data_IF_744216366793
#
_entry.id   IF_744216366793
#
_cell.length_a   1.000
_cell.length_b   1.000
_cell.length_c   1.000
_cell.angle_alpha   90.00
_cell.angle_beta   90.00
_cell.angle_gamma   90.00
#
_symmetry.space_group_name_H-M   'P 1'
#
loop_
_entity.id
_entity.type
_entity.pdbx_description
1 polymer ?
#
# COMPACT_ATOMS: atom_id res chain seq x y z
N UNK A 1 -1.73 11.15 -3.71
CA UNK A 1 -1.97 11.97 -3.27
C UNK A 1 -0.29 12.53 -1.86
N UNK A 2 -0.58 11.82 -1.41
CA UNK A 2 0.68 11.88 -0.02
C UNK A 2 1.66 11.54 -0.22
N UNK A 3 1.73 10.55 -1.05
CA UNK A 3 3.11 10.72 -0.85
C UNK A 3 4.17 11.27 -2.05
N UNK A 4 3.19 11.88 -2.64
CA UNK A 4 3.81 13.45 -3.67
C UNK A 4 4.60 14.28 -2.75
N UNK A 5 4.11 14.69 -1.83
CA UNK A 5 4.44 15.84 -0.92
C UNK A 5 5.30 15.59 0.03
N UNK A 6 5.51 13.98 0.41
CA UNK A 6 6.06 13.73 1.87
C UNK A 6 7.79 13.57 0.94
N UNK A 7 7.43 13.17 -0.78
CA UNK A 7 8.81 13.02 -1.36
C UNK A 7 9.32 14.53 -1.64
N UNK A 8 8.84 15.64 -1.58
CA UNK A 8 9.24 17.11 -1.64
C UNK A 8 9.69 17.75 -0.32
N UNK A 9 9.57 16.77 1.17
CA UNK A 9 9.80 17.35 2.24
C UNK A 9 11.29 18.03 2.01
N UNK A 10 11.94 18.72 3.16
CA UNK A 10 13.59 19.14 3.02
C UNK A 10 13.85 17.76 3.79
N UNK A 11 15.05 17.86 3.18
CA UNK A 11 15.64 16.01 3.86
C UNK A 11 15.94 15.99 5.34
N UNK A 12 16.21 17.39 5.72
CA UNK A 12 16.04 17.81 7.53
C UNK A 12 14.89 18.20 8.21
N UNK A 13 13.63 17.19 7.49
CA UNK A 13 12.51 17.37 8.63
C UNK A 13 12.35 16.38 9.16
N UNK A 14 12.18 16.65 10.55
CA UNK A 14 11.75 15.60 11.37
C UNK A 14 10.69 14.54 11.48
N UNK A 15 10.86 13.18 11.38
CA UNK A 15 10.03 12.19 11.36
C UNK A 15 8.32 12.85 11.96
N UNK A 16 8.55 13.30 13.07
CA UNK A 16 7.27 13.88 13.59
C UNK A 16 6.45 14.73 12.90
N UNK A 17 7.03 15.45 12.52
CA UNK A 17 6.57 16.41 11.30
C UNK A 17 6.19 16.04 10.01
N UNK A 18 7.06 14.95 9.53
CA UNK A 18 6.56 14.30 8.30
C UNK A 18 5.36 13.79 8.69
N UNK A 19 4.92 12.83 10.09
CA UNK A 19 3.86 11.82 10.22
C UNK A 19 2.34 12.81 10.34
N UNK A 20 3.35 14.46 11.15
CA UNK A 20 1.90 15.68 10.85
C UNK A 20 1.43 16.03 9.56
N UNK A 21 2.34 16.14 8.84
CA UNK A 21 2.10 16.79 7.31
C UNK A 21 1.60 15.53 6.79
N UNK A 22 1.67 14.14 6.72
CA UNK A 22 0.77 13.11 6.46
C UNK A 22 -0.09 13.36 6.54
N UNK A 23 -0.65 13.12 8.05
CA UNK A 23 -1.90 13.53 8.55
C UNK A 23 -2.95 14.75 7.91
N UNK A 24 -2.67 15.77 7.74
CA UNK A 24 -3.08 17.06 7.34
C UNK A 24 -2.94 16.87 6.31
N UNK A 25 -2.51 16.29 5.17
CA UNK A 25 -2.83 15.84 3.56
C UNK A 25 -3.93 14.86 3.88
N UNK A 26 -4.14 14.19 4.62
CA UNK A 26 -4.87 13.22 4.98
C UNK A 26 -6.83 13.95 5.15
N UNK A 27 -6.51 14.71 6.28
CA UNK A 27 -7.49 15.00 6.47
C UNK A 27 -7.96 16.73 5.62
N UNK A 28 -7.22 16.53 4.93
CA UNK A 28 -7.57 17.90 4.22
C UNK A 28 -8.72 17.31 2.67
N UNK A 29 -8.16 15.41 2.47
CA UNK A 29 -9.19 14.76 1.44
C UNK A 29 -10.12 14.36 2.64
N UNK A 30 -10.04 13.41 3.51
CA UNK A 30 -10.86 12.56 4.06
C UNK A 30 -11.64 13.67 5.19
N UNK A 31 -13.17 13.23 5.11
CA UNK A 31 -13.61 13.99 6.62
C UNK A 31 -13.65 12.28 7.82
N UNK A 32 -13.77 11.18 7.20
CA UNK A 32 -13.64 10.04 8.08
C UNK A 32 -12.69 8.91 7.40
N UNK A 33 -11.86 8.19 8.29
CA UNK A 33 -10.85 7.50 7.42
C UNK A 33 -11.85 6.03 7.59
N UNK A 34 -11.21 5.37 6.59
CA UNK A 34 -11.49 3.81 6.36
C UNK A 34 -11.05 3.00 7.70
N UNK A 35 -12.33 2.45 8.72
CA UNK A 35 -11.77 1.98 9.88
C UNK A 35 -12.92 1.27 10.37
N UNK A 36 -12.25 0.10 11.41
CA UNK A 36 -13.10 -0.85 12.05
C UNK A 36 -14.61 -1.19 10.54
N UNK A 37 -14.67 -1.34 10.34
CA UNK A 37 -16.09 -1.39 9.06
C UNK A 37 -16.73 -0.35 8.60
N UNK A 38 -16.02 0.76 8.75
CA UNK A 38 -16.85 2.32 8.23
C UNK A 38 -16.02 2.61 6.79
N UNK A 39 -16.97 2.90 6.34
CA UNK A 39 -16.68 3.59 4.77
C UNK A 39 -15.53 5.19 4.89
N UNK A 40 -14.68 5.14 3.95
CA UNK A 40 -14.24 6.49 4.64
C UNK A 40 -15.05 7.61 3.57
N UNK A 41 -15.34 8.31 3.96
CA UNK A 41 -16.18 9.82 3.61
C UNK A 41 -14.94 10.66 3.75
N UNK A 42 -15.80 11.20 1.73
CA UNK A 42 -14.38 11.97 1.58
C UNK A 42 -15.22 13.55 2.01
N UNK A 43 -14.24 15.02 1.36
CA UNK A 43 -14.54 16.18 2.06
C UNK A 43 -15.23 16.50 0.69
N UNK A 44 -16.38 17.37 0.45
CA UNK A 44 -16.58 18.09 -0.58
C UNK A 44 -15.52 18.69 -1.21
N UNK A 45 -15.92 18.60 -2.66
CA UNK A 45 -14.62 19.23 -4.01
C UNK A 45 -14.27 20.72 -3.41
N UNK A 46 -14.80 21.42 -2.67
CA UNK A 46 -14.55 22.64 -2.45
C UNK A 46 -14.34 22.30 -0.71
N UNK A 47 -14.51 21.95 0.15
CA UNK A 47 -13.91 21.84 0.96
C UNK A 47 -12.63 21.19 1.64
N UNK A 48 -12.45 20.26 0.38
CA UNK A 48 -11.14 19.87 -0.24
C UNK A 48 -9.95 20.84 -0.91
N UNK A 49 -10.30 21.74 -1.78
CA UNK A 49 -9.63 22.92 -2.37
C UNK A 49 -9.16 23.80 -0.96
N UNK A 50 -10.06 24.69 0.08
CA UNK A 50 -9.93 25.07 0.95
C UNK A 50 -9.19 24.47 1.91
N UNK A 51 -9.07 23.30 2.35
CA UNK A 51 -8.29 22.52 3.36
C UNK A 51 -6.94 22.21 2.98
N UNK A 52 -6.45 22.16 1.55
CA UNK A 52 -5.42 21.70 0.80
C UNK A 52 -4.58 22.96 0.93
N UNK A 53 -5.26 24.38 0.74
CA UNK A 53 -4.84 25.26 0.73
C UNK A 53 -4.36 25.44 2.13
N UNK A 54 -5.12 25.35 2.98
CA UNK A 54 -4.65 26.22 4.46
C UNK A 54 -3.85 25.31 4.81
N UNK A 55 -3.53 23.68 4.41
CA UNK A 55 -2.46 22.95 5.34
C UNK A 55 -1.57 23.08 4.38
N UNK A 56 -1.13 23.79 3.01
CA UNK A 56 0.49 24.27 2.64
C UNK A 56 1.12 25.44 3.43
N UNK A 57 0.00 26.30 3.27
CA UNK A 57 0.10 27.83 3.73
C UNK A 57 0.91 27.26 4.94
N UNK A 58 0.01 26.41 5.91
CA UNK A 58 0.58 26.22 7.55
C UNK A 58 1.99 25.92 7.34
N UNK A 59 2.46 24.74 6.91
CA UNK A 59 3.64 23.76 6.59
C UNK A 59 4.44 24.88 5.86
N UNK A 60 3.97 25.87 5.10
CA UNK A 60 5.00 26.86 4.27
C UNK A 60 5.66 27.98 5.42
N UNK A 61 4.61 28.31 6.07
CA UNK A 61 5.08 29.03 7.45
C UNK A 61 6.20 28.62 8.29
N UNK A 62 6.26 26.65 8.53
CA UNK A 62 7.29 26.36 9.58
C UNK A 62 8.46 25.76 8.28
N UNK A 63 8.19 26.03 7.13
CA UNK A 63 9.98 25.82 6.25
C UNK A 63 9.88 24.63 5.94
N UNK A 64 8.74 24.03 6.03
CA UNK A 64 9.19 21.98 5.76
C UNK A 64 9.24 21.88 4.26
N UNK A 65 8.75 23.01 3.16
CA UNK A 65 8.72 22.53 1.92
C UNK A 65 10.03 23.01 1.41
N UNK A 66 10.05 21.91 0.16
CA UNK A 66 11.19 22.41 -1.11
C UNK A 66 10.17 23.43 -2.02
N UNK A 67 11.38 24.01 -3.08
CA UNK A 67 10.78 24.62 -4.10
C UNK A 67 9.70 23.62 -4.94
N UNK A 68 10.35 22.37 -5.09
CA UNK A 68 9.42 21.07 -5.79
C UNK A 68 8.09 21.04 -5.20
N UNK A 69 7.82 21.85 -4.17
CA UNK A 69 6.68 21.30 -3.37
C UNK A 69 5.46 22.16 -3.93
N UNK A 70 5.62 23.57 -4.03
CA UNK A 70 4.99 24.27 -5.05
C UNK A 70 4.64 23.94 -6.04
N UNK A 71 5.02 23.46 -7.18
CA UNK A 71 4.95 22.40 -8.64
C UNK A 71 3.92 21.07 -7.71
N UNK A 72 3.97 20.41 -7.20
CA UNK A 72 3.59 19.22 -6.94
C UNK A 72 2.15 20.08 -6.41
N UNK A 73 2.49 21.24 -5.31
CA UNK A 73 1.25 21.37 -5.06
C UNK A 73 -0.22 21.96 -5.89
N UNK A 74 0.36 23.25 -7.01
CA UNK A 74 -0.62 23.40 -7.64
C UNK A 74 -1.08 21.88 -8.94
N UNK A 75 -0.31 21.49 -8.81
CA UNK A 75 -1.22 20.10 -9.90
C UNK A 75 -2.02 19.36 -8.76
N UNK A 76 -1.51 18.89 -7.47
CA UNK A 76 -2.59 18.18 -7.23
C UNK A 76 -3.79 19.43 -6.42
N UNK A 77 -3.68 20.42 -6.28
CA UNK A 77 -5.46 21.25 -6.78
C UNK A 77 -5.98 21.49 -7.76
N UNK A 78 -4.95 21.52 -8.98
CA UNK A 78 -5.73 21.27 -10.15
C UNK A 78 -6.53 19.94 -10.16
N UNK A 79 -5.97 18.71 -9.82
CA UNK A 79 -6.96 17.87 -9.41
C UNK A 79 -8.36 17.63 -8.94
N UNK A 80 -7.77 18.59 -7.83
CA UNK A 80 -8.56 18.80 -7.33
C UNK A 80 -9.94 19.42 -7.29
N UNK A 81 -9.42 20.68 -8.11
CA UNK A 81 -10.20 21.27 -9.34
C UNK A 81 -11.21 20.77 -10.16
N UNK A 82 -10.49 19.98 -10.55
CA UNK A 82 -11.37 19.10 -11.69
C UNK A 82 -12.19 17.92 -10.82
N UNK A 83 -12.40 17.90 -9.74
CA UNK A 83 -13.42 16.73 -8.99
C UNK A 83 -12.67 15.22 -8.89
N UNK A 84 -11.19 14.96 -9.06
CA UNK A 84 -10.85 13.75 -9.21
C UNK A 84 -10.32 12.94 -8.08
N UNK A 85 -10.63 13.95 -6.95
CA UNK A 85 -10.80 12.97 -5.36
C UNK A 85 -11.67 13.49 -4.90
N UNK A 86 -13.19 13.66 -5.36
CA UNK A 86 -14.49 13.57 -5.36
C UNK A 86 -15.07 12.51 -5.28
N UNK A 87 -15.64 11.61 -4.46
CA UNK A 87 -16.80 10.33 -5.01
C UNK A 87 -17.77 11.20 -5.09
N UNK A 88 -17.89 10.87 -6.85
CA UNK A 88 -19.74 10.98 -6.83
C UNK A 88 -20.55 9.96 -6.12
N UNK A 89 -20.01 8.84 -5.71
CA UNK A 89 -21.17 7.83 -5.32
C UNK A 89 -20.42 7.45 -3.65
N UNK A 90 -20.84 7.79 -3.16
CA UNK A 90 -20.42 7.31 -1.13
C UNK A 90 -21.08 5.92 -0.69
N UNK A 91 -21.68 5.40 -1.81
CA UNK A 91 -22.88 4.33 -1.18
C UNK A 91 -21.95 2.98 -1.99
N UNK A 92 -20.77 3.13 -2.27
CA UNK A 92 -19.21 2.36 -2.73
C UNK A 92 -18.84 1.87 -1.72
N UNK A 93 -18.21 1.28 -0.35
CA UNK A 93 -16.86 1.33 -0.08
C UNK A 93 -15.81 0.55 -0.89
N UNK A 94 -15.43 2.36 -1.56
CA UNK A 94 -14.03 2.40 -2.42
C UNK A 94 -13.23 3.15 -1.87
N UNK A 95 -12.27 2.61 -1.67
CA UNK A 95 -10.87 3.87 -1.21
C UNK A 95 -10.35 3.75 -2.81
N UNK A 96 -10.91 5.22 -3.35
CA UNK A 96 -10.54 5.42 -4.99
C UNK A 96 -9.25 5.34 -5.54
N UNK A 97 -8.22 6.01 -3.91
CA UNK A 97 -7.22 6.40 -3.92
C UNK A 97 -6.20 4.60 -3.79
N UNK A 98 -6.51 3.95 -3.62
CA UNK A 98 -5.97 2.68 -3.62
C UNK A 98 -6.29 2.04 -4.35
N UNK A 99 -7.56 2.23 -5.32
CA UNK A 99 -7.76 1.44 -6.43
C UNK A 99 -7.11 2.04 -7.43
N UNK A 100 -6.86 3.23 -7.76
CA UNK A 100 -6.14 3.99 -8.65
C UNK A 100 -4.69 3.01 -8.70
N UNK A 101 -3.75 3.11 -7.59
CA UNK A 101 -2.70 1.90 -7.28
C UNK A 101 -2.56 0.62 -7.66
N UNK A 102 -3.53 -0.35 -7.65
CA UNK A 102 -4.35 -1.26 -8.40
C UNK A 102 -4.30 -1.10 -9.74
N UNK A 103 -5.01 -0.01 -10.20
CA UNK A 103 -5.03 -0.22 -11.77
C UNK A 103 -3.79 0.21 -12.52
N UNK A 104 -2.99 0.59 -12.02
CA UNK A 104 -1.57 0.98 -12.54
C UNK A 104 -0.63 -0.37 -12.20
N UNK A 105 -0.50 -1.20 -11.22
CA UNK A 105 -0.69 -2.64 -11.25
C UNK A 105 -0.54 -3.30 -12.59
N UNK A 106 -2.15 -3.42 -12.34
CA UNK A 106 -2.63 -3.95 -13.51
C UNK A 106 -2.54 -4.14 -15.16
N UNK A 107 -2.44 -2.41 -15.60
CA UNK A 107 -2.05 -1.67 -16.52
C UNK A 107 -0.57 -2.07 -16.85
N UNK A 108 0.14 -1.88 -15.78
CA UNK A 108 1.44 -2.34 -15.70
C UNK A 108 2.10 -4.11 -16.40
N UNK A 109 0.95 -5.02 -16.19
CA UNK A 109 0.95 -6.56 -16.41
C UNK A 109 0.45 -6.88 -17.77
N UNK A 110 -0.31 -6.06 -18.36
CA UNK A 110 -0.80 -5.97 -19.57
C UNK A 110 0.33 -5.11 -20.40
N UNK A 111 0.75 -4.04 -20.02
CA UNK A 111 1.97 -3.84 -20.87
C UNK A 111 3.33 -4.86 -21.35
N UNK A 112 4.09 -4.81 -19.92
CA UNK A 112 4.78 -5.57 -19.92
C UNK A 112 5.17 -7.17 -20.54
N UNK A 113 3.85 -7.97 -20.87
CA UNK A 113 3.38 -9.19 -21.00
C UNK A 113 2.57 -9.75 -22.44
N UNK A 114 3.17 -9.41 -23.21
CA UNK A 114 2.29 -10.23 -24.68
C UNK A 114 1.95 -11.13 -24.16
N UNK A 115 0.53 -11.35 -23.49
CA UNK A 115 0.03 -12.51 -23.21
C UNK A 115 -1.37 -12.86 -22.90
N UNK A 116 -1.73 -14.37 -23.43
CA UNK A 116 -2.89 -14.75 -23.77
C UNK A 116 -4.09 -14.73 -22.15
N UNK A 117 -5.34 -14.89 -22.22
CA UNK A 117 -6.12 -14.57 -21.11
C UNK A 117 -5.48 -15.34 -19.65
N UNK A 118 -5.07 -16.89 -20.42
CA UNK A 118 -4.52 -17.69 -19.02
C UNK A 118 -3.57 -17.27 -18.47
N UNK A 119 -2.58 -16.69 -19.29
CA UNK A 119 -1.25 -16.00 -18.61
C UNK A 119 -1.42 -14.81 -18.20
N UNK A 120 -2.40 -13.93 -18.36
CA UNK A 120 -3.12 -12.73 -17.25
C UNK A 120 -3.47 -13.18 -16.10
N UNK A 121 -4.95 -13.94 -16.48
CA UNK A 121 -5.02 -14.95 -14.82
C UNK A 121 -3.61 -14.85 -13.85
N UNK A 122 -2.78 -16.09 -14.64
CA UNK A 122 -1.69 -16.75 -13.50
C UNK A 122 -1.43 -15.30 -12.70
N UNK A 123 -0.60 -14.21 -13.82
CA UNK A 123 -0.05 -13.22 -13.64
C UNK A 123 -1.20 -11.73 -12.65
N UNK A 124 -2.14 -12.52 -12.65
CA UNK A 124 -3.26 -11.54 -11.94
C UNK A 124 -3.21 -12.28 -10.71
N UNK A 125 -3.23 -13.38 -10.41
CA UNK A 125 -3.26 -13.74 -9.54
C UNK A 125 -2.21 -13.75 -8.08
N UNK A 126 -1.22 -13.84 -8.99
CA UNK A 126 0.29 -13.70 -8.69
C UNK A 126 0.53 -11.95 -8.12
N UNK A 127 -0.05 -10.81 -8.92
CA UNK A 127 -0.33 -9.88 -8.44
C UNK A 127 -0.98 -9.17 -7.09
N UNK A 128 -1.93 -9.99 -7.30
CA UNK A 128 -3.25 -9.89 -5.92
C UNK A 128 -2.29 -10.38 -4.52
N UNK A 129 -1.79 -11.98 -4.53
CA UNK A 129 -1.16 -12.15 -4.29
C UNK A 129 0.15 -11.69 -3.37
N UNK A 130 1.19 -11.05 -4.01
CA UNK A 130 2.55 -10.16 -3.42
C UNK A 130 1.82 -9.13 -2.98
N UNK A 131 0.58 -7.87 -3.30
CA UNK A 131 -0.18 -7.22 -3.19
C UNK A 131 -0.19 -7.64 -1.12
N UNK A 132 -1.02 -8.93 -1.24
CA UNK A 132 -1.76 -9.07 -0.10
C UNK A 132 -0.34 -9.52 0.85
N UNK A 133 0.78 -10.20 0.59
CA UNK A 133 1.78 -10.49 1.38
C UNK A 133 2.65 -9.08 1.80
N UNK A 134 2.73 -8.13 1.03
CA UNK A 134 2.86 -6.96 1.48
C UNK A 134 2.16 -6.43 2.19
N UNK A 135 0.89 -6.16 2.77
CA UNK A 135 -0.14 -5.98 3.49
C UNK A 135 0.12 -6.65 4.51
N UNK A 136 0.56 -7.86 4.63
CA UNK A 136 0.50 -9.06 5.82
C UNK A 136 1.49 -8.23 6.71
N UNK A 137 2.57 -8.30 6.12
CA UNK A 137 4.17 -8.22 6.57
C UNK A 137 4.18 -6.70 7.24
N UNK A 138 3.25 -5.92 6.93
CA UNK A 138 3.16 -4.47 7.31
C UNK A 138 1.99 -4.32 8.92
N UNK A 139 1.56 -5.39 8.72
CA UNK A 139 1.00 -6.14 10.33
C UNK A 139 1.11 -6.02 11.22
N UNK A 140 0.52 -5.71 12.38
CA UNK A 140 1.33 -5.89 13.86
C UNK A 140 2.20 -6.72 14.17
N UNK A 141 1.75 -8.25 13.61
CA UNK A 141 2.06 -9.64 13.70
C UNK A 141 1.99 -10.54 12.43
N UNK A 142 2.97 -9.92 11.90
CA UNK A 142 3.09 -11.02 10.44
C UNK A 142 3.42 -12.27 10.48
N UNK A 143 2.84 -13.13 9.96
CA UNK A 143 3.35 -14.87 10.59
C UNK A 143 5.11 -14.77 9.54
N UNK A 144 5.38 -16.19 10.51
CA UNK A 144 6.76 -16.22 9.52
C UNK A 144 6.74 -16.89 8.34
N UNK A 145 5.91 -17.09 7.68
CA UNK A 145 5.84 -17.91 6.02
C UNK A 145 5.95 -16.24 5.54
N UNK A 146 5.29 -15.36 5.82
CA UNK A 146 4.91 -14.17 4.85
C UNK A 146 6.33 -12.95 5.77
N UNK A 147 7.18 -13.20 6.55
CA UNK A 147 8.36 -12.58 6.60
C UNK A 147 9.27 -13.56 5.88
N UNK A 148 9.31 -14.74 5.99
CA UNK A 148 10.58 -15.18 4.91
C UNK A 148 10.00 -14.88 3.43
N UNK A 149 9.44 -14.73 2.94
CA UNK A 149 7.94 -14.58 1.91
C UNK A 149 7.98 -12.96 1.15
N UNK A 150 8.42 -12.21 1.66
CA UNK A 150 8.44 -10.75 1.58
C UNK A 150 9.30 -10.50 0.45
N UNK A 151 8.96 -9.90 -0.64
CA UNK A 151 9.84 -9.34 -1.59
C UNK A 151 10.04 -11.07 -2.55
N UNK A 152 9.94 -11.69 -2.28
CA UNK A 152 10.07 -12.93 -2.97
C UNK A 152 9.21 -13.35 -4.42
N UNK A 153 9.46 -13.06 -5.91
CA UNK A 153 8.98 -13.80 -6.67
C UNK A 153 8.64 -15.48 -6.85
N UNK A 154 9.49 -16.17 -6.05
CA UNK A 154 9.19 -17.39 -5.98
C UNK A 154 8.40 -18.17 -4.86
N UNK A 155 6.90 -17.69 -4.71
CA UNK A 155 6.46 -18.14 -3.20
C UNK A 155 5.91 -19.67 -3.60
N UNK A 156 5.80 -20.06 -5.05
CA UNK A 156 5.75 -21.94 -4.99
C UNK A 156 6.65 -22.25 -4.56
N UNK A 157 8.00 -22.11 -5.19
CA UNK A 157 9.40 -22.67 -4.66
C UNK A 157 9.10 -22.52 -3.52
N UNK A 158 9.52 -21.53 -2.66
CA UNK A 158 9.85 -21.45 -1.28
C UNK A 158 8.81 -22.39 -0.92
N UNK A 159 7.49 -22.21 -1.25
CA UNK A 159 6.14 -23.37 -0.55
C UNK A 159 6.54 -25.04 -0.44
N UNK A 160 7.25 -24.86 -2.09
CA UNK A 160 7.61 -26.58 -2.24
C UNK A 160 9.37 -26.95 -1.32
N UNK A 161 9.86 -26.42 -1.04
CA UNK A 161 10.90 -26.15 -0.53
C UNK A 161 10.79 -26.55 1.04
N UNK A 162 9.80 -25.98 1.71
CA UNK A 162 9.35 -25.60 3.23
C UNK A 162 8.51 -26.85 3.22
N UNK A 163 8.05 -27.25 2.03
CA UNK A 163 7.15 -28.87 2.07
C UNK A 163 8.20 -29.59 2.47
N UNK A 164 8.71 -29.61 1.51
CA UNK A 164 10.10 -30.45 1.37
C UNK A 164 10.94 -31.08 2.85
N UNK A 165 11.13 -30.05 3.54
CA UNK A 165 11.44 -29.86 4.23
C UNK A 165 11.14 -30.40 5.81
N UNK A 166 9.97 -30.22 6.08
CA UNK A 166 8.51 -30.76 7.12
C UNK A 166 8.99 -32.46 6.59
N UNK A 167 8.72 -32.76 5.34
CA UNK A 167 8.76 -34.16 5.38
C UNK A 167 10.14 -34.55 5.66
N UNK A 168 11.08 -34.48 5.46
CA UNK A 168 12.15 -34.43 5.60
C UNK A 168 12.65 -34.48 7.12
N UNK A 169 12.38 -33.63 8.06
CA UNK A 169 12.15 -33.62 9.37
C UNK A 169 11.29 -34.69 10.03
N UNK A 170 10.00 -34.50 9.49
CA UNK A 170 9.08 -35.77 9.82
C UNK A 170 9.39 -36.99 9.74
N UNK A 171 10.44 -37.64 8.68
CA UNK A 171 10.83 -38.85 8.45
C UNK A 171 12.51 -39.14 9.61
N UNK A 172 12.62 -37.53 9.86
CA UNK A 172 14.34 -37.97 10.79
C UNK A 172 13.43 -38.43 12.39
N UNK A 173 12.21 -37.52 12.54
CA UNK A 173 11.78 -38.10 14.16
C UNK A 173 11.43 -39.28 14.16
N UNK A 174 10.53 -39.73 13.18
CA UNK A 174 10.72 -40.70 13.48
C UNK A 174 11.64 -42.05 13.47
N UNK A 175 12.14 -41.92 12.55
CA UNK A 175 13.55 -42.69 13.03
C UNK A 175 14.13 -42.76 13.97
N UNK A 176 14.62 -41.73 14.41
CA UNK A 176 14.78 -41.27 15.94
C UNK A 176 13.65 -42.03 17.07
N UNK A 177 12.71 -41.98 17.21
CA UNK A 177 11.69 -42.37 17.95
C UNK A 177 11.84 -43.73 17.73
N UNK A 178 12.05 -44.82 16.36
CA UNK A 178 12.12 -46.00 16.07
C UNK A 178 13.19 -46.53 16.68
N UNK A 179 14.42 -45.80 16.84
CA UNK A 179 15.44 -46.23 17.35
C UNK A 179 15.29 -46.19 19.12
N UNK A 180 14.29 -45.60 19.55
CA UNK A 180 14.03 -45.44 21.08
C UNK A 180 13.57 -46.91 21.37
N UNK A 181 12.76 -47.08 20.67
CA UNK A 181 11.58 -48.33 21.45
C UNK A 181 12.54 -49.89 21.04
N UNK A 182 13.63 -50.07 20.16
CA UNK A 182 14.88 -51.45 20.44
C UNK A 182 15.86 -50.96 21.32
N UNK A 183 16.21 -50.42 22.25
CA UNK A 183 16.53 -50.11 23.14
C UNK A 183 16.21 -50.63 25.00
#
# INVERSE_FOLDING_TARGET
MGAKYLATLLNSTPKTECAEVAQDISNAIFKTHTGAGERAEYNSKEEQEVRMQLMFEKWLGKRVWTAASTQVHAGQLEHIKNGCLMQTQQDVSSDGSRIEGSHKGWNHLMRSFMSGIEMFKALGHDHVLRRNICINYNSKNPNDFITLTHGTYHLQLVNNILKLWNILVGKEALHKNGKKHLL
#
